data_IF_637966644268
#
_entry.id   IF_637966644268
#
_cell.length_a   1.000
_cell.length_b   1.000
_cell.length_c   1.000
_cell.angle_alpha   90.00
_cell.angle_beta   90.00
_cell.angle_gamma   90.00
#
_symmetry.space_group_name_H-M   'P 1'
#
loop_
_entity.id
_entity.type
_entity.pdbx_description
1 polymer ?
#
# COMPACT_ATOMS: atom_id res chain seq x y z
N UNK A 1 21.33 3.92 2.64
CA UNK A 1 20.01 3.45 3.39
C UNK A 1 19.16 2.78 2.91
N UNK A 2 19.34 1.10 3.19
CA UNK A 2 18.38 0.00 2.53
C UNK A 2 16.75 0.17 2.34
N UNK A 3 16.11 -0.61 1.51
CA UNK A 3 14.62 -0.76 1.07
C UNK A 3 14.27 -0.41 2.74
N UNK A 4 12.99 -0.53 3.58
CA UNK A 4 12.08 -0.38 4.05
C UNK A 4 11.75 -2.17 3.69
N UNK A 5 11.21 -3.31 4.51
CA UNK A 5 10.36 -4.50 3.48
C UNK A 5 8.64 -4.29 3.36
N UNK A 6 8.52 -4.97 2.09
CA UNK A 6 7.28 -4.83 1.59
C UNK A 6 6.61 -5.43 2.92
N UNK A 7 5.55 -4.53 3.34
CA UNK A 7 5.19 -5.13 4.85
C UNK A 7 3.34 -5.47 4.03
N UNK A 8 2.84 -6.56 4.73
CA UNK A 8 1.27 -6.97 4.21
C UNK A 8 0.61 -6.62 5.15
N UNK A 9 -0.12 -5.31 4.82
CA UNK A 9 -0.84 -5.14 6.11
C UNK A 9 -2.89 -5.96 6.00
N UNK A 10 -3.27 -6.78 6.48
CA UNK A 10 -4.05 -6.87 6.78
C UNK A 10 -5.36 -6.40 7.60
N UNK A 11 -5.92 -5.06 6.86
CA UNK A 11 -7.05 -4.86 7.52
C UNK A 11 -8.57 -5.61 7.20
N UNK A 12 -8.98 -5.11 8.28
CA UNK A 12 -10.35 -6.42 8.85
C UNK A 12 -11.05 -4.59 8.68
N UNK A 13 -12.44 -4.97 8.26
CA UNK A 13 -13.19 -3.94 8.51
C UNK A 13 -13.84 -4.04 9.61
N UNK A 14 -14.31 -2.71 10.02
CA UNK A 14 -14.54 -2.04 11.43
C UNK A 14 -16.34 -2.89 11.90
N UNK A 15 -17.37 -3.66 10.93
CA UNK A 15 -18.07 -4.21 10.82
C UNK A 15 -17.92 -5.49 9.90
N UNK A 16 -17.26 -6.64 10.72
CA UNK A 16 -16.73 -7.92 10.11
C UNK A 16 -17.99 -8.31 9.38
N UNK A 17 -17.81 -8.22 7.90
CA UNK A 17 -18.67 -8.78 7.29
C UNK A 17 -17.76 -9.98 6.71
N UNK A 18 -18.30 -11.61 6.38
CA UNK A 18 -17.63 -12.59 6.36
C UNK A 18 -16.92 -12.58 4.36
N UNK A 19 -15.95 -12.66 4.18
CA UNK A 19 -15.61 -12.75 2.70
C UNK A 19 -15.10 -11.00 2.92
N UNK A 20 -15.37 -10.24 3.23
CA UNK A 20 -15.08 -8.68 3.16
C UNK A 20 -13.73 -8.62 2.60
N UNK A 21 -12.68 -9.08 3.83
CA UNK A 21 -11.21 -9.12 4.18
C UNK A 21 -10.34 -9.61 3.24
N UNK A 22 -9.31 -9.10 2.47
CA UNK A 22 -8.91 -9.80 0.89
C UNK A 22 -7.30 -10.78 0.94
N UNK A 23 -7.43 -11.47 2.71
CA UNK A 23 -5.96 -11.71 3.05
C UNK A 23 -6.01 -13.00 2.71
N UNK A 24 -6.38 -13.73 1.90
CA UNK A 24 -6.50 -15.08 1.17
C UNK A 24 -6.33 -15.27 -0.28
N UNK A 25 -6.09 -13.95 -1.04
CA UNK A 25 -6.35 -14.28 -2.49
C UNK A 25 -5.12 -13.12 -3.33
N UNK A 26 -4.51 -12.24 -3.20
CA UNK A 26 -3.40 -11.60 -3.65
C UNK A 26 -2.50 -11.05 -2.28
N UNK A 27 -0.98 -10.83 -2.56
CA UNK A 27 -0.02 -9.87 -1.90
C UNK A 27 -0.87 -8.57 -1.82
N UNK A 28 -1.39 -8.32 -0.83
CA UNK A 28 -1.79 -6.92 -0.17
C UNK A 28 -0.42 -6.24 0.60
N UNK A 29 0.22 -5.07 0.53
CA UNK A 29 0.59 -4.91 1.64
C UNK A 29 1.58 -2.87 0.67
N UNK A 30 2.16 -2.51 1.34
CA UNK A 30 3.02 -1.27 1.27
C UNK A 30 4.71 -1.31 1.00
N UNK A 31 4.90 -1.29 -0.08
CA UNK A 31 6.47 -0.67 -0.84
C UNK A 31 6.62 0.96 -0.31
N UNK A 32 7.84 1.22 0.30
CA UNK A 32 8.45 2.64 0.24
C UNK A 32 10.12 2.50 0.21
N UNK A 33 10.60 3.43 -0.79
CA UNK A 33 12.02 3.92 -1.27
C UNK A 33 11.81 5.45 -0.95
N UNK A 34 13.03 5.83 -0.61
CA UNK A 34 13.39 7.13 -0.21
C UNK A 34 14.88 6.62 -0.40
N UNK A 35 15.42 8.33 -1.13
CA UNK A 35 16.60 8.75 -1.30
C UNK A 35 17.02 9.93 -1.14
N UNK A 36 18.29 10.25 -0.97
CA UNK A 36 18.62 11.87 -0.84
C UNK A 36 19.19 12.25 -2.86
N UNK A 37 18.24 13.03 -3.13
CA UNK A 37 18.51 13.16 -4.90
C UNK A 37 19.42 14.37 -4.68
N UNK A 38 19.46 15.25 -3.91
CA UNK A 38 20.50 16.05 -3.43
C UNK A 38 20.65 16.98 -2.18
N UNK A 39 21.69 17.72 -1.99
CA UNK A 39 21.83 18.36 -0.71
C UNK A 39 20.67 18.92 0.17
N UNK A 40 20.17 18.57 1.09
CA UNK A 40 18.99 19.21 1.17
C UNK A 40 17.59 18.52 0.55
N UNK A 41 17.45 17.61 0.03
CA UNK A 41 16.31 17.02 -0.57
C UNK A 41 16.17 15.64 -1.03
N UNK A 42 15.60 15.28 -0.26
CA UNK A 42 15.01 13.87 -0.03
C UNK A 42 14.20 13.43 -1.36
N UNK A 43 13.94 12.38 -2.00
CA UNK A 43 12.70 11.83 -3.02
C UNK A 43 12.19 11.01 -2.15
N UNK A 44 10.90 10.47 -2.08
CA UNK A 44 10.35 9.00 -1.62
C UNK A 44 9.25 8.99 -2.47
N UNK A 45 9.52 7.39 -2.34
CA UNK A 45 8.15 6.52 -3.79
C UNK A 45 7.77 5.58 -2.84
N UNK A 46 6.52 5.76 -3.06
CA UNK A 46 5.13 5.03 -2.32
C UNK A 46 4.26 3.91 -3.39
N UNK A 47 4.12 2.59 -2.98
CA UNK A 47 3.01 1.57 -3.67
C UNK A 47 2.63 1.01 -2.97
N UNK A 48 0.90 1.10 -2.87
CA UNK A 48 0.03 0.35 -1.90
C UNK A 48 -0.74 -0.48 -2.47
N UNK A 49 -0.70 -1.98 -2.73
CA UNK A 49 -1.65 -2.83 -3.16
C UNK A 49 -2.78 -3.25 -1.99
N UNK A 50 -3.82 -3.15 -2.45
CA UNK A 50 -5.12 -3.62 -1.90
C UNK A 50 -5.54 -4.74 -2.66
N UNK A 51 -6.12 -5.84 -1.50
CA UNK A 51 -6.62 -7.01 -1.90
C UNK A 51 -8.43 -6.78 -1.84
N UNK A 52 -9.38 -6.82 -2.92
CA UNK A 52 -10.51 -7.29 -2.32
C UNK A 52 -11.12 -8.75 -1.81
N UNK A 53 -11.38 -8.40 -0.75
CA UNK A 53 -12.49 -9.98 -0.48
C UNK A 53 -13.73 -10.13 -1.53
N UNK A 54 -13.87 -11.48 -1.24
CA UNK A 54 -14.89 -12.27 -2.15
C UNK A 54 -16.18 -11.19 -1.87
N UNK A 55 -16.44 -11.00 -1.14
CA UNK A 55 -17.68 -10.26 -1.02
C UNK A 55 -17.63 -8.84 -1.47
N UNK A 56 -16.54 -7.96 -1.38
CA UNK A 56 -16.82 -7.01 -2.42
C UNK A 56 -16.69 -7.49 -4.17
N UNK A 57 -16.04 -8.61 -4.21
CA UNK A 57 -15.62 -9.08 -6.08
C UNK A 57 -16.99 -9.57 -6.26
N UNK A 58 -17.88 -9.93 -5.31
CA UNK A 58 -19.11 -10.19 -5.65
C UNK A 58 -20.16 -9.05 -6.14
N UNK A 59 -20.21 -7.98 -5.04
CA UNK A 59 -20.85 -7.01 -5.38
C UNK A 59 -19.94 -5.99 -6.43
N UNK A 60 -19.04 -6.39 -7.67
CA UNK A 60 -17.81 -5.72 -8.86
C UNK A 60 -17.31 -4.87 -7.70
N UNK A 61 -16.58 -5.14 -6.85
CA UNK A 61 -15.25 -4.85 -6.74
C UNK A 61 -13.81 -5.39 -7.24
N UNK A 62 -12.87 -4.56 -7.09
CA UNK A 62 -11.43 -5.42 -7.30
C UNK A 62 -10.32 -4.74 -6.44
N UNK A 63 -9.16 -5.37 -6.79
CA UNK A 63 -8.50 -5.00 -6.11
C UNK A 63 -7.64 -3.73 -6.81
N UNK A 64 -6.97 -3.24 -5.78
CA UNK A 64 -6.36 -1.65 -6.18
C UNK A 64 -4.96 -1.51 -6.24
N UNK A 65 -4.07 -0.38 -6.45
CA UNK A 65 -2.93 -0.67 -6.04
C UNK A 65 -2.90 1.36 -6.75
N UNK A 66 -2.30 2.10 -5.00
CA UNK A 66 -2.25 3.34 -5.49
C UNK A 66 -0.45 3.57 -5.71
N UNK A 67 -0.12 4.72 -6.15
CA UNK A 67 1.45 5.05 -6.16
C UNK A 67 1.21 6.59 -5.43
N UNK A 68 2.18 6.95 -5.00
CA UNK A 68 2.64 8.33 -4.05
C UNK A 68 3.85 8.45 -4.60
N UNK A 69 4.21 9.68 -4.77
CA UNK A 69 5.79 10.12 -4.48
C UNK A 69 5.83 11.59 -3.90
N UNK A 70 6.67 11.80 -3.10
CA UNK A 70 7.59 13.10 -2.13
C UNK A 70 8.78 13.51 -2.32
N UNK A 71 8.58 14.92 -2.10
CA UNK A 71 9.59 15.53 -2.85
C UNK A 71 10.27 16.57 -1.82
N UNK A 72 10.32 16.66 -0.40
CA UNK A 72 10.50 17.56 0.85
C UNK A 72 11.97 18.29 0.88
N UNK A 73 12.18 19.58 0.98
CA UNK A 73 13.50 20.47 0.82
C UNK A 73 13.53 20.72 2.18
N UNK A 74 14.96 20.70 2.63
CA UNK A 74 15.14 21.75 4.06
C UNK A 74 15.54 22.76 3.10
N UNK A 75 15.30 23.89 3.88
CA UNK A 75 15.71 24.90 3.62
C UNK A 75 17.33 25.70 4.86
#
# INVERSE_FOLDING_TARGET
>A
MAPDHADATCVQPSNPVPGAGGCGAAPAGTLRADDIVAPGLTGAVEAVRFAAGDTIREGGGKDGTDLGDELPTAW
#
